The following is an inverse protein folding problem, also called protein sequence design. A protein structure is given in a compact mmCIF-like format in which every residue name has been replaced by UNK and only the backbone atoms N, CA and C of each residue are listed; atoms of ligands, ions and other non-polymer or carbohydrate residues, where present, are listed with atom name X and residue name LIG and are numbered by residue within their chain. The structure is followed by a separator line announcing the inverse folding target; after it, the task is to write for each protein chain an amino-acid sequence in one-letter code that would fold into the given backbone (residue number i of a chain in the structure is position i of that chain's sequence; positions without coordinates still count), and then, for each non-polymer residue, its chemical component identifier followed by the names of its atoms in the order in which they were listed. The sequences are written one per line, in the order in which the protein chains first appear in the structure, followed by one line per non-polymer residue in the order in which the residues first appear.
data_IF_052443344874
#
_entry.id   IF_052443344874
#
_cell.length_a   1.000
_cell.length_b   1.000
_cell.length_c   1.000
_cell.angle_alpha   90.00
_cell.angle_beta   90.00
_cell.angle_gamma   90.00
#
_symmetry.space_group_name_H-M   'P 1'
#
loop_
_entity.id
_entity.type
_entity.pdbx_description
1 polymer ?
#
# COMPACT_ATOMS: atom_id res chain seq x y z
N UNK A 1 -8.24 8.61 19.93
CA UNK A 1 -8.34 7.18 20.22
C UNK A 1 -6.58 6.98 20.18
N UNK A 2 -5.91 6.36 21.33
CA UNK A 2 -4.53 5.97 21.30
C UNK A 2 -4.34 4.93 20.26
N UNK A 3 -3.59 4.76 19.26
CA UNK A 3 -3.03 3.78 18.41
C UNK A 3 -2.10 2.98 19.15
N UNK A 4 -1.13 3.53 19.93
CA UNK A 4 0.20 3.00 20.48
C UNK A 4 1.09 2.50 19.70
N UNK A 5 1.24 3.43 18.77
CA UNK A 5 2.27 3.50 18.09
C UNK A 5 3.76 4.22 17.54
N UNK A 6 3.65 5.19 18.89
CA UNK A 6 4.66 5.89 19.50
C UNK A 6 5.99 4.92 19.11
N UNK A 7 6.87 5.52 18.88
CA UNK A 7 8.52 5.10 18.32
C UNK A 7 8.30 3.88 18.03
N UNK A 8 7.23 2.73 17.01
CA UNK A 8 6.99 1.58 16.57
C UNK A 8 7.55 2.04 15.04
N UNK A 9 8.82 1.40 14.48
CA UNK A 9 9.37 0.94 13.27
C UNK A 9 8.25 0.75 11.86
N UNK A 10 8.34 1.26 10.80
CA UNK A 10 7.21 1.35 9.85
C UNK A 10 8.26 1.33 8.87
N UNK A 11 8.06 0.59 7.57
CA UNK A 11 8.28 0.58 6.97
C UNK A 11 7.47 0.19 5.62
N UNK A 12 7.34 1.70 4.49
CA UNK A 12 6.29 1.75 3.49
C UNK A 12 6.94 1.87 2.35
N UNK A 13 6.11 0.58 1.25
CA UNK A 13 6.73 0.69 0.13
C UNK A 13 5.95 1.67 -0.97
N UNK A 14 6.63 2.03 -2.04
CA UNK A 14 5.57 2.80 -2.98
C UNK A 14 5.12 4.74 -2.16
N UNK A 15 6.20 5.37 -1.41
CA UNK A 15 6.20 5.96 -0.37
C UNK A 15 6.59 7.39 -0.91
N UNK A 16 6.59 6.99 -2.43
CA UNK A 16 7.41 8.78 -3.07
C UNK A 16 6.12 9.77 -3.41
N UNK A 17 4.67 9.40 -3.20
CA UNK A 17 3.45 9.97 -3.39
C UNK A 17 2.39 9.68 -3.40
N UNK A 18 0.89 9.70 -3.12
CA UNK A 18 -0.09 9.35 -3.23
C UNK A 18 -0.23 8.57 -2.17
N UNK A 19 -1.27 7.18 -1.83
CA UNK A 19 -1.95 6.46 -0.73
C UNK A 19 -0.13 6.24 -0.16
N UNK A 20 0.77 5.62 -0.67
CA UNK A 20 1.74 5.31 0.49
C UNK A 20 2.43 6.61 1.08
N UNK A 21 3.05 8.02 0.53
CA UNK A 21 3.05 9.14 1.37
C UNK A 21 2.11 9.66 2.72
N UNK A 22 0.52 9.81 1.85
CA UNK A 22 -0.32 10.01 2.97
C UNK A 22 0.11 8.70 4.23
N UNK A 23 0.05 7.68 4.10
CA UNK A 23 0.30 6.36 4.93
C UNK A 23 1.27 6.78 6.48
N UNK A 24 2.50 6.89 5.25
CA UNK A 24 3.68 7.64 5.86
C UNK A 24 3.86 8.86 6.97
N UNK A 25 3.17 9.62 6.26
CA UNK A 25 2.56 11.28 7.32
C UNK A 25 1.46 10.54 8.56
N UNK A 26 0.59 9.91 7.97
CA UNK A 26 -0.12 9.67 9.11
C UNK A 26 0.39 8.74 10.14
N UNK A 27 1.73 7.83 10.04
CA UNK A 27 2.37 7.23 10.99
C UNK A 27 2.66 7.81 11.55
N UNK A 28 3.71 8.94 11.08
CA UNK A 28 4.80 9.85 11.59
C UNK A 28 3.88 10.89 12.65
N UNK A 29 2.82 11.19 12.25
CA UNK A 29 1.30 12.26 12.84
C UNK A 29 1.24 10.79 14.47
N UNK A 30 1.17 9.62 14.62
CA UNK A 30 0.98 9.19 15.68
C UNK A 30 2.42 8.79 16.45
N UNK A 31 3.46 9.53 15.78
CA UNK A 31 5.11 9.39 16.99
C UNK A 31 5.36 8.02 16.39
N UNK A 32 5.19 7.49 15.47
CA UNK A 32 5.99 6.15 14.67
C UNK A 32 7.61 6.91 13.90
N UNK A 33 7.94 5.56 14.43
CA UNK A 33 9.72 6.32 12.76
C UNK A 33 9.68 5.44 11.55
N UNK A 34 9.54 6.13 10.53
CA UNK A 34 8.96 5.57 9.15
C UNK A 34 10.40 5.73 8.28
N UNK A 35 10.51 4.23 7.37
CA UNK A 35 11.18 4.73 5.87
C UNK A 35 10.38 4.60 4.62
N UNK A 36 10.44 5.57 4.10
CA UNK A 36 9.88 5.84 2.95
C UNK A 36 10.75 5.12 2.09
N UNK A 37 9.89 4.34 0.57
CA UNK A 37 10.86 3.78 -0.14
C UNK A 37 10.22 3.58 -1.32
N UNK A 38 10.86 4.16 -2.58
CA UNK A 38 9.98 4.26 -3.79
C UNK A 38 11.62 3.46 -4.72
N UNK A 39 11.23 3.51 -6.14
CA UNK A 39 12.29 3.10 -7.23
C UNK A 39 12.75 4.86 -7.86
N UNK A 40 11.35 5.86 -8.20
CA UNK A 40 12.05 7.08 -8.20
C UNK A 40 12.44 7.72 -7.24
N UNK A 41 13.97 8.87 -7.19
CA UNK A 41 15.01 9.60 -6.32
C UNK A 41 14.24 11.15 -5.86
N UNK A 42 13.45 11.52 -7.00
CA UNK A 42 13.32 13.28 -7.09
C UNK A 42 12.44 13.34 -5.76
N UNK A 43 10.83 12.95 -6.18
CA UNK A 43 9.73 13.10 -5.22
C UNK A 43 9.79 12.39 -3.88
N UNK A 44 11.19 11.34 -3.71
CA UNK A 44 10.97 10.69 -2.46
C UNK A 44 12.31 11.42 -1.46
N UNK A 45 12.94 11.67 -2.13
CA UNK A 45 13.91 12.64 -0.81
C UNK A 45 13.80 14.02 -0.47
N UNK A 46 12.83 14.52 -1.69
CA UNK A 46 12.43 15.85 -1.35
C UNK A 46 11.47 16.21 -0.29
N UNK A 47 10.22 14.95 -0.65
CA UNK A 47 9.55 14.22 0.63
C UNK A 47 9.92 14.26 2.26
N UNK A 48 10.69 13.21 1.85
CA UNK A 48 11.51 12.71 3.05
C UNK A 48 11.94 14.13 4.08
N UNK A 49 12.69 15.28 3.38
CA UNK A 49 13.53 16.44 3.88
C UNK A 49 11.61 17.49 4.04
N UNK A 50 10.93 17.46 3.38
CA UNK A 50 9.37 18.16 3.69
C UNK A 50 8.82 17.26 5.33
N UNK A 51 9.12 16.55 5.22
CA UNK A 51 8.29 15.33 6.55
C UNK A 51 9.65 15.59 7.95
N UNK A 52 10.72 15.49 7.45
CA UNK A 52 11.98 15.37 8.00
C UNK A 52 11.69 17.07 9.16
N UNK A 53 11.28 18.15 8.11
CA UNK A 53 11.13 19.71 8.69
C UNK A 53 10.03 19.96 9.67
N UNK A 54 8.73 18.47 9.54
CA UNK A 54 7.29 18.69 10.43
C UNK A 54 7.79 17.59 11.56
N UNK A 55 8.50 16.62 11.56
CA UNK A 55 8.35 15.45 12.63
C UNK A 55 9.62 15.28 13.33
N UNK A 56 10.25 15.81 13.03
CA UNK A 56 12.32 15.55 13.10
C UNK A 56 12.50 14.35 12.46
N UNK A 57 14.14 14.80 12.30
CA UNK A 57 14.74 14.54 11.45
C UNK A 57 15.33 12.80 11.35
N UNK A 58 15.10 12.34 13.14
CA UNK A 58 15.43 11.14 13.91
C UNK A 58 14.41 10.27 13.73
N UNK A 59 13.01 10.93 13.39
CA UNK A 59 12.08 9.79 13.06
C UNK A 59 11.67 9.32 11.74
N UNK A 60 12.33 10.03 10.58
CA UNK A 60 12.39 9.29 8.82
C UNK A 60 13.50 9.47 8.29
N UNK A 61 13.28 8.23 7.81
CA UNK A 61 14.84 8.11 6.71
C UNK A 61 14.05 7.50 5.15
N UNK A 62 14.41 8.05 4.27
CA UNK A 62 14.25 7.60 2.78
C UNK A 62 15.43 6.54 2.23
N UNK A 63 15.09 5.63 1.08
CA UNK A 63 15.97 4.60 0.55
C UNK A 63 15.40 4.19 -0.67
N UNK A 64 16.24 4.30 -1.66
CA UNK A 64 15.68 3.89 -3.17
C UNK A 64 15.87 2.57 -3.00
N UNK A 65 14.45 1.69 -3.37
CA UNK A 65 14.38 0.41 -4.15
C UNK A 65 14.00 0.44 -4.92
N UNK A 66 13.74 -0.73 -5.87
CA UNK A 66 13.44 -1.58 -6.37
C UNK A 66 12.40 -2.65 -6.29
N UNK A 67 11.46 -2.95 -5.89
CA UNK A 67 10.76 -3.59 -5.12
C UNK A 67 10.59 -5.33 -5.73
N UNK A 68 11.05 -5.22 -7.10
CA UNK A 68 10.77 -5.79 -8.32
C UNK A 68 11.98 -6.87 -7.96
N UNK A 69 13.53 -6.11 -8.11
CA UNK A 69 14.19 -6.66 -7.44
C UNK A 69 14.33 -6.89 -6.20
N UNK A 70 14.83 -8.55 -6.19
CA UNK A 70 15.21 -9.07 -4.93
C UNK A 70 16.65 -8.83 -4.39
N UNK A 71 17.64 -8.10 -5.19
CA UNK A 71 18.84 -7.84 -4.56
C UNK A 71 19.05 -6.29 -4.15
N UNK A 72 17.96 -5.43 -4.56
CA UNK A 72 17.37 -3.93 -4.20
C UNK A 72 16.74 -4.13 -3.29
N UNK A 73 16.14 -4.98 -2.60
CA UNK A 73 15.05 -5.88 -1.24
C UNK A 73 16.18 -6.15 -0.47
N UNK A 74 17.43 -6.89 -0.35
CA UNK A 74 18.12 -7.32 0.54
C UNK A 74 19.08 -6.42 1.10
N UNK A 75 19.36 -5.44 0.07
CA UNK A 75 20.03 -4.03 0.23
C UNK A 75 19.37 -2.96 0.78
N UNK A 76 18.13 -3.37 0.90
CA UNK A 76 17.09 -2.43 1.65
C UNK A 76 16.98 -2.75 3.05
N UNK A 77 16.96 -4.05 3.28
CA UNK A 77 16.69 -4.46 4.66
C UNK A 77 18.43 -4.68 5.45
N UNK A 78 19.60 -4.59 4.69
CA UNK A 78 20.65 -4.88 5.16
C UNK A 78 20.76 -2.54 5.73
N UNK A 79 20.21 -2.04 4.78
CA UNK A 79 20.47 -0.76 5.78
C UNK A 79 19.43 -0.13 6.84
N UNK A 80 18.04 -0.54 6.41
CA UNK A 80 17.64 -0.68 7.62
C UNK A 80 17.54 -1.51 8.79
N UNK A 81 18.38 -2.71 8.83
CA UNK A 81 18.95 -3.63 9.73
C UNK A 81 19.99 -2.58 10.77
N UNK A 82 20.43 -1.60 9.82
CA UNK A 82 22.16 -0.63 10.48
C UNK A 82 21.15 0.50 11.32
N UNK A 83 19.82 0.64 11.00
CA UNK A 83 19.04 1.55 11.54
C UNK A 83 17.86 1.14 12.99
N UNK A 84 17.29 0.29 12.58
CA UNK A 84 16.52 -0.59 13.26
C UNK A 84 16.67 -2.16 13.84
N UNK A 85 16.89 -2.57 14.82
CA UNK A 85 16.98 -3.96 15.09
C UNK A 85 15.82 -5.24 15.13
N UNK A 86 14.23 -4.57 14.78
CA UNK A 86 13.33 -5.26 13.95
C UNK A 86 12.73 -3.77 12.93
N UNK A 87 11.45 -4.31 12.54
CA UNK A 87 10.70 -3.57 12.00
C UNK A 87 9.14 -4.22 13.03
N UNK A 88 8.29 -2.92 13.01
CA UNK A 88 7.34 -3.26 13.90
C UNK A 88 5.90 -3.51 12.81
N UNK A 89 6.03 -2.81 11.50
CA UNK A 89 4.85 -2.44 10.38
C UNK A 89 5.49 -2.65 9.28
N UNK A 90 5.07 -3.36 8.01
CA UNK A 90 5.29 -3.26 6.78
C UNK A 90 4.25 -3.37 6.16
N UNK A 91 4.46 -2.04 5.48
CA UNK A 91 2.82 -1.66 4.41
C UNK A 91 3.74 -1.68 3.20
N UNK A 92 2.82 -2.39 2.20
CA UNK A 92 3.36 -3.02 1.24
C UNK A 92 2.67 -2.69 0.17
N UNK A 93 2.68 -1.01 -0.32
CA UNK A 93 1.67 -0.80 -1.28
C UNK A 93 2.34 -0.28 -2.78
N UNK A 94 3.29 -1.16 -2.92
CA UNK A 94 3.77 -1.04 -4.30
C UNK A 94 2.75 -1.20 -5.48
N UNK A 95 2.26 -0.79 -6.27
CA UNK A 95 1.73 -0.93 -7.73
C UNK A 95 0.56 0.01 -8.35
N UNK A 96 0.78 -0.47 -9.72
CA UNK A 96 0.15 0.10 -10.92
C UNK A 96 -0.63 -0.42 -11.81
N UNK A 97 -1.99 0.37 -11.76
CA UNK A 97 -3.35 0.13 -12.21
C UNK A 97 -3.57 0.33 -13.74
N UNK A 98 -1.79 0.68 -14.44
CA UNK A 98 -2.13 1.02 -15.57
C UNK A 98 -1.89 0.14 -16.42
N UNK A 99 -2.96 -0.46 -17.21
CA UNK A 99 -2.48 -1.57 -18.29
C UNK A 99 -3.46 -1.04 -19.49
N UNK A 100 -3.50 -2.27 -20.47
CA UNK A 100 -4.23 -1.93 -21.92
C UNK A 100 -5.43 -2.38 -21.35
N UNK A 101 -6.85 -2.31 -22.54
CA UNK A 101 -8.09 -2.95 -22.11
C UNK A 101 -8.16 -4.02 -22.68
N UNK A 102 -7.23 -4.70 -23.10
CA UNK A 102 -7.23 -6.63 -23.29
C UNK A 102 -8.29 -7.00 -22.59
N UNK A 103 -9.06 -7.85 -22.97
CA UNK A 103 -9.87 -9.05 -21.94
C UNK A 103 -8.28 -9.88 -21.74
N UNK A 104 -7.74 -10.14 -22.21
CA UNK A 104 -6.38 -11.26 -22.41
C UNK A 104 -4.94 -10.48 -22.72
N UNK A 105 -4.33 -9.29 -21.78
CA UNK A 105 -3.40 -8.69 -22.38
C UNK A 105 -2.07 -10.06 -23.01
N UNK A 106 -1.46 -9.82 -24.08
CA UNK A 106 -0.04 -10.66 -24.23
C UNK A 106 0.86 -11.22 -22.72
N UNK A 107 1.74 -11.83 -23.06
CA UNK A 107 3.00 -12.30 -22.04
C UNK A 107 3.34 -10.83 -21.83
N UNK A 108 4.34 -10.67 -22.26
CA UNK A 108 5.26 -9.28 -21.83
C UNK A 108 4.35 -8.34 -21.03
N UNK A 109 2.95 -7.86 -21.22
CA UNK A 109 2.70 -6.13 -20.34
C UNK A 109 1.90 -7.56 -19.25
N UNK A 110 1.25 -8.92 -18.96
CA UNK A 110 1.00 -9.43 -18.23
C UNK A 110 1.85 -9.75 -16.93
N UNK A 111 3.09 -10.34 -17.69
CA UNK A 111 4.48 -10.44 -16.66
C UNK A 111 4.90 -8.83 -16.01
N UNK A 112 4.83 -7.62 -16.94
CA UNK A 112 4.84 -6.52 -16.37
C UNK A 112 4.22 -6.12 -15.30
N UNK A 113 2.70 -6.43 -15.68
CA UNK A 113 1.87 -6.27 -14.82
C UNK A 113 1.78 -7.03 -13.04
N UNK A 114 2.00 -8.45 -13.37
CA UNK A 114 2.18 -9.00 -12.88
C UNK A 114 3.47 -8.99 -11.52
N UNK A 115 4.46 -8.33 -12.10
CA UNK A 115 6.14 -8.16 -11.40
C UNK A 115 5.64 -6.82 -10.38
N UNK A 116 5.07 -6.02 -11.03
CA UNK A 116 4.72 -4.57 -10.38
C UNK A 116 3.95 -4.52 -8.91
N UNK A 117 2.94 -5.79 -9.46
CA UNK A 117 1.34 -5.89 -8.72
C UNK A 117 1.65 -6.94 -7.41
N UNK A 118 2.21 -8.27 -7.88
CA UNK A 118 1.87 -9.24 -6.71
C UNK A 118 3.22 -9.85 -6.58
N UNK A 119 4.41 -10.11 -7.59
CA UNK A 119 5.64 -10.34 -7.01
C UNK A 119 6.33 -9.09 -6.02
N UNK A 120 6.02 -7.84 -6.03
CA UNK A 120 6.96 -6.92 -5.47
C UNK A 120 5.95 -7.21 -4.06
N UNK A 121 5.39 -7.45 -3.87
CA UNK A 121 4.18 -7.57 -2.82
C UNK A 121 4.81 -8.57 -2.02
N UNK A 122 4.88 -9.89 -2.80
CA UNK A 122 5.55 -11.11 -2.41
C UNK A 122 6.62 -10.80 -1.92
N UNK A 123 8.04 -10.73 -2.92
CA UNK A 123 9.03 -10.60 -2.03
C UNK A 123 9.32 -9.37 -1.43
N UNK A 124 8.63 -8.22 -1.13
CA UNK A 124 8.69 -7.53 0.04
C UNK A 124 8.38 -8.28 1.13
N UNK A 125 6.89 -8.92 1.36
CA UNK A 125 6.83 -9.96 2.59
C UNK A 125 7.38 -10.50 2.69
N UNK A 126 8.65 -11.58 2.33
CA UNK A 126 9.22 -12.48 2.59
C UNK A 126 10.67 -11.93 2.68
N UNK A 127 10.62 -10.92 2.38
CA UNK A 127 12.12 -10.32 2.97
C UNK A 127 12.02 -9.88 4.22
N UNK A 128 10.76 -9.12 4.81
CA UNK A 128 10.93 -8.41 5.85
C UNK A 128 10.20 -9.23 6.94
N UNK A 129 9.80 -10.11 6.73
CA UNK A 129 8.81 -11.06 7.33
C UNK A 129 9.83 -12.07 8.65
N UNK A 130 11.19 -11.70 8.65
CA UNK A 130 12.02 -12.29 9.60
C UNK A 130 12.04 -11.13 10.93
N UNK A 131 12.13 -10.09 10.04
CA UNK A 131 11.98 -8.66 11.33
C UNK A 131 10.74 -8.70 11.86
N UNK A 132 9.67 -8.47 11.10
CA UNK A 132 8.23 -8.59 11.26
C UNK A 132 7.69 -9.86 12.53
N UNK A 133 8.34 -11.31 12.38
CA UNK A 133 7.98 -12.06 13.77
C UNK A 133 8.99 -11.82 14.64
N UNK A 134 10.28 -10.73 14.60
CA UNK A 134 10.90 -10.45 15.99
C UNK A 134 10.20 -9.50 16.59
N UNK A 135 9.71 -8.49 16.05
CA UNK A 135 8.80 -7.74 17.16
C UNK A 135 7.35 -8.16 17.10
N UNK A 136 6.60 -9.25 17.00
CA UNK A 136 5.38 -9.60 16.80
C UNK A 136 4.49 -8.82 16.52
N UNK A 137 4.76 -8.03 14.76
CA UNK A 137 4.76 -6.72 14.32
C UNK A 137 3.18 -7.43 13.25
N UNK A 138 3.33 -5.97 12.31
CA UNK A 138 1.80 -5.95 11.68
C UNK A 138 2.15 -5.57 10.11
N UNK A 139 2.19 -7.19 8.93
CA UNK A 139 2.28 -6.74 7.21
C UNK A 139 0.95 -6.47 7.09
N UNK A 140 0.67 -4.64 5.95
CA UNK A 140 -0.19 -4.50 5.34
C UNK A 140 -0.03 -4.97 3.95
N UNK A 141 -1.18 -5.07 3.27
CA UNK A 141 -1.04 -5.03 1.90
C UNK A 141 -2.06 -4.03 1.29
N UNK A 142 -1.77 -3.31 0.50
CA UNK A 142 -2.56 -2.71 -0.77
C UNK A 142 -3.10 -2.99 -1.78
N UNK A 143 -4.20 -3.58 -1.20
CA UNK A 143 -4.67 -4.55 -2.96
C UNK A 143 -5.90 -2.92 -3.96
N UNK A 144 -6.93 -3.62 -4.11
CA UNK A 144 -7.70 -2.89 -4.52
C UNK A 144 -9.31 -3.56 -4.66
N UNK A 145 -10.22 -2.77 -4.70
CA UNK A 145 -11.36 -3.47 -5.23
C UNK A 145 -11.43 -4.33 -6.71
N UNK A 146 -10.69 -3.53 -7.11
CA UNK A 146 -10.44 -4.51 -8.58
C UNK A 146 -9.92 -6.07 -8.27
N UNK A 147 -9.11 -6.36 -7.06
CA UNK A 147 -9.11 -7.62 -6.75
C UNK A 147 -10.57 -8.32 -5.84
N UNK A 148 -11.77 -7.60 -5.70
CA UNK A 148 -12.97 -8.63 -5.01
C UNK A 148 -13.78 -8.46 -6.10
N UNK A 149 -14.22 -7.15 -7.03
CA UNK A 149 -15.05 -7.28 -7.91
C UNK A 149 -14.76 -7.30 -9.27
N UNK A 150 -15.25 -7.07 -10.37
CA UNK A 150 -15.10 -7.00 -12.17
C UNK A 150 -15.75 -5.93 -11.87
N UNK A 151 -15.00 -4.31 -11.83
CA UNK A 151 -15.46 -3.46 -12.34
C UNK A 151 -15.05 -2.64 -13.54
N UNK A 152 -14.74 -3.49 -14.57
CA UNK A 152 -13.67 -3.10 -15.79
C UNK A 152 -12.66 -2.66 -16.02
N UNK A 153 -11.55 -2.83 -14.33
CA UNK A 153 -10.58 -2.76 -14.50
C UNK A 153 -9.66 -3.39 -15.15
N UNK A 154 -7.88 -3.53 -15.61
CA UNK A 154 -7.65 -4.34 -16.46
C UNK A 154 -7.31 -5.81 -15.71
N UNK A 155 -7.48 -6.65 -16.59
CA UNK A 155 -8.08 -7.80 -16.07
C UNK A 155 -6.57 -8.21 -15.34
N UNK A 156 -5.39 -8.42 -16.06
CA UNK A 156 -4.22 -8.61 -15.72
C UNK A 156 -4.35 -7.92 -14.03
N UNK A 157 -4.18 -6.37 -13.95
CA UNK A 157 -4.20 -5.68 -12.81
C UNK A 157 -5.13 -6.46 -12.01
N UNK A 158 -6.25 -6.71 -11.99
CA UNK A 158 -7.40 -7.49 -11.61
C UNK A 158 -6.99 -8.45 -11.00
N UNK A 159 -6.42 -9.62 -11.21
CA UNK A 159 -5.89 -10.60 -11.30
C UNK A 159 -4.51 -10.33 -9.92
N UNK A 160 -3.71 -10.05 -9.96
CA UNK A 160 -2.59 -9.69 -8.91
C UNK A 160 -3.17 -9.38 -7.95
N UNK A 161 -4.30 -8.72 -7.88
CA UNK A 161 -4.97 -7.89 -6.58
C UNK A 161 -5.67 -9.07 -6.00
N UNK A 162 -6.20 -9.13 -6.86
CA UNK A 162 -7.07 -10.83 -6.36
C UNK A 162 -6.29 -12.00 -5.40
N UNK A 163 -4.69 -12.32 -6.24
CA UNK A 163 -4.29 -12.80 -5.52
C UNK A 163 -3.08 -12.61 -4.12
N UNK A 164 -2.75 -10.93 -4.07
CA UNK A 164 -2.56 -10.13 -2.76
C UNK A 164 -3.54 -10.49 -1.87
N UNK A 165 -4.98 -10.75 -2.11
CA UNK A 165 -5.97 -10.94 -0.94
C UNK A 165 -6.19 -12.12 -0.60
N UNK A 166 -5.94 -12.95 -1.19
CA UNK A 166 -5.52 -14.84 -1.88
C UNK A 166 -4.33 -15.19 -0.56
N UNK A 167 -3.04 -14.44 -0.81
CA UNK A 167 -1.80 -14.34 -0.08
C UNK A 167 -1.78 -13.78 1.43
N UNK A 168 -2.63 -12.66 1.48
CA UNK A 168 -2.34 -11.88 3.15
C UNK A 168 -3.08 -12.88 3.60
N UNK A 169 -4.63 -13.69 3.27
CA UNK A 169 -5.51 -14.38 4.12
C UNK A 169 -4.50 -15.68 4.66
N UNK A 170 -4.27 -16.15 3.58
CA UNK A 170 -3.42 -17.76 3.53
C UNK A 170 -1.89 -17.37 5.37
N UNK A 171 -1.33 -16.36 4.64
CA UNK A 171 0.01 -15.93 5.64
C UNK A 171 -1.10 -15.64 6.74
N UNK A 172 -1.97 -14.95 7.00
CA UNK A 172 -2.60 -14.42 8.25
C UNK A 172 -2.78 -15.61 9.25
N UNK A 173 -3.41 -16.92 9.01
CA UNK A 173 -3.84 -17.73 9.17
C UNK A 173 -2.75 -18.82 9.70
N UNK A 174 -1.26 -18.79 9.05
CA UNK A 174 -0.37 -19.45 9.42
C UNK A 174 0.64 -18.36 10.10
N UNK A 175 0.79 -17.27 10.09
CA UNK A 175 1.41 -16.34 11.31
C UNK A 175 1.01 -15.62 12.23
N UNK A 176 -0.14 -16.12 12.51
CA UNK A 176 -0.65 -15.79 13.85
C UNK A 176 -0.17 -16.99 15.34
N UNK A 177 0.06 -16.66 17.11
CA UNK A 177 -0.20 -15.21 16.96
C UNK A 177 0.70 -14.25 16.88
N UNK A 178 1.78 -13.84 16.13
CA UNK A 178 2.99 -13.63 16.17
C UNK A 178 3.00 -12.45 15.20
N UNK A 179 2.25 -12.37 14.14
CA UNK A 179 2.18 -11.56 13.49
C UNK A 179 0.81 -11.30 12.63
N UNK A 180 0.13 -10.29 12.36
CA UNK A 180 -0.83 -9.78 12.22
C UNK A 180 -0.98 -9.51 10.49
N UNK A 181 -1.36 -10.00 9.58
CA UNK A 181 -1.60 -9.97 8.24
C UNK A 181 -3.11 -9.64 7.64
N UNK A 182 -3.03 -8.07 6.92
CA UNK A 182 -4.27 -7.87 6.70
C UNK A 182 -4.10 -6.90 5.34
N UNK A 183 -4.92 -6.46 4.76
CA UNK A 183 -5.14 -6.04 3.62
C UNK A 183 -6.27 -4.77 3.82
N UNK A 184 -5.84 -3.60 3.30
CA UNK A 184 -6.67 -2.26 2.33
C UNK A 184 -7.12 -2.78 0.76
N UNK A 185 -8.51 -2.45 0.61
CA UNK A 185 -8.82 -2.43 -0.72
C UNK A 185 -9.72 -1.21 -0.64
N UNK A 186 -8.97 0.00 -1.47
CA UNK A 186 -8.99 1.85 -1.99
C UNK A 186 -9.90 0.84 -3.04
N UNK A 187 -11.00 1.86 -3.66
CA UNK A 187 -11.87 2.37 -4.44
C UNK A 187 -11.17 3.69 -5.32
N UNK A 188 -11.73 4.69 -5.69
CA UNK A 188 -11.15 5.55 -6.54
C UNK A 188 -10.67 6.50 -5.71
N UNK A 189 -9.28 6.71 -5.80
CA UNK A 189 -8.31 7.56 -4.83
C UNK A 189 -8.01 8.60 -5.71
N UNK A 190 -7.71 9.90 -5.91
CA UNK A 190 -7.25 10.95 -6.56
C UNK A 190 -6.29 11.50 -5.72
N UNK A 191 -4.99 11.74 -6.93
CA UNK A 191 -3.70 12.39 -6.61
C UNK A 191 -3.25 12.86 -7.61
N UNK A 192 -2.24 13.75 -7.37
CA UNK A 192 -1.82 14.44 -8.86
C UNK A 192 -0.77 13.70 -9.10
N UNK A 193 -1.12 13.31 -10.65
CA UNK A 193 -0.19 12.12 -11.33
C UNK A 193 -0.53 10.69 -10.96
N UNK A 194 -1.80 10.24 -10.49
CA UNK A 194 -2.52 9.06 -10.40
C UNK A 194 -2.85 9.08 -11.59
N UNK A 195 -3.36 7.52 -11.95
CA UNK A 195 -4.16 7.00 -13.25
C UNK A 195 -5.63 8.02 -13.66
N UNK A 196 -6.02 8.40 -12.32
CA UNK A 196 -7.14 9.02 -12.06
C UNK A 196 -6.95 10.57 -12.67
N UNK A 197 -5.67 11.02 -12.18
CA UNK A 197 -5.34 12.40 -12.48
C UNK A 197 -5.37 12.32 -14.22
N UNK A 198 -4.51 11.77 -14.75
CA UNK A 198 -4.49 11.28 -16.25
C UNK A 198 -5.66 11.32 -17.05
N UNK A 199 -6.56 10.64 -16.40
CA UNK A 199 -7.88 10.53 -17.42
C UNK A 199 -8.35 11.90 -16.60
N UNK A 200 -8.60 12.28 -16.00
CA UNK A 200 -9.70 13.92 -15.84
C UNK A 200 -8.88 14.84 -17.01
N UNK A 201 -7.14 14.53 -17.34
CA UNK A 201 -6.55 15.41 -17.86
C UNK A 201 -7.43 15.21 -19.36
N UNK A 202 -8.00 13.85 -19.87
CA UNK A 202 -8.27 13.64 -20.79
C UNK A 202 -9.88 14.11 -21.31
N UNK A 203 -10.42 13.81 -20.09
CA UNK A 203 -11.69 13.88 -20.45
C UNK A 203 -12.07 14.08 -18.69
N UNK A 204 -12.87 14.95 -18.53
CA UNK A 204 -12.75 15.57 -16.97
C UNK A 204 -14.36 15.26 -17.27
N UNK A 205 -15.51 14.76 -18.10
CA UNK A 205 -16.82 15.08 -18.21
C UNK A 205 -17.12 13.52 -17.71
N UNK A 206 -16.26 12.69 -18.50
CA UNK A 206 -16.42 11.14 -18.48
C UNK A 206 -16.35 10.50 -17.01
N UNK A 207 -15.02 10.82 -16.71
CA UNK A 207 -14.64 10.87 -15.54
C UNK A 207 -15.61 11.45 -14.31
N UNK A 208 -16.42 12.48 -13.94
CA UNK A 208 -17.60 13.11 -13.74
C UNK A 208 -18.46 12.01 -13.67
N UNK A 209 -18.74 11.98 -14.57
CA UNK A 209 -19.99 10.64 -14.70
C UNK A 209 -19.65 9.14 -14.30
N UNK A 210 -18.59 8.56 -14.20
CA UNK A 210 -18.14 7.24 -13.74
C UNK A 210 -18.17 7.24 -12.11
N UNK A 211 -17.75 8.42 -11.73
CA UNK A 211 -17.86 8.71 -10.26
C UNK A 211 -19.26 8.71 -9.66
N UNK A 212 -20.08 9.05 -10.44
CA UNK A 212 -21.76 9.71 -9.99
C UNK A 212 -22.42 8.69 -10.37
N UNK A 213 -21.80 7.76 -11.19
CA UNK A 213 -22.55 6.75 -11.56
C UNK A 213 -22.57 5.31 -10.80
N UNK A 214 -21.26 5.07 -10.23
CA UNK A 214 -20.10 4.10 -9.47
C UNK A 214 -19.98 3.98 -8.14
N UNK A 215 -19.72 5.41 -7.77
CA UNK A 215 -19.39 5.82 -6.22
C UNK A 215 -20.85 6.54 -5.52
N UNK A 216 -21.18 5.56 -4.48
CA UNK A 216 -22.56 5.86 -3.45
C UNK A 216 -22.19 7.22 -3.00
N UNK A 217 -20.82 7.74 -2.21
CA UNK A 217 -20.62 8.91 -1.87
C UNK A 217 -20.34 9.81 -2.71
N UNK A 218 -20.33 9.88 -4.13
CA UNK A 218 -20.33 10.55 -5.37
C UNK A 218 -19.19 11.45 -5.67
N UNK A 219 -18.04 10.96 -4.68
CA UNK A 219 -16.88 11.32 -4.89
C UNK A 219 -15.02 10.17 -4.73
N UNK A 220 -14.02 10.90 -5.22
CA UNK A 220 -13.40 10.47 -5.44
C UNK A 220 -12.79 10.18 -3.45
N UNK A 221 -12.32 9.08 -3.00
CA UNK A 221 -11.57 9.29 -1.75
C UNK A 221 -10.35 10.25 -1.63
N UNK A 222 -9.62 10.46 -0.84
CA UNK A 222 -8.28 11.27 -1.02
C UNK A 222 -7.14 10.28 -0.13
N UNK A 223 -5.99 10.34 -0.35
CA UNK A 223 -5.31 9.11 0.19
C UNK A 223 -5.10 9.17 1.32
N UNK A 224 -5.23 10.32 2.37
CA UNK A 224 -5.51 10.08 3.62
C UNK A 224 -6.83 9.44 4.12
N UNK A 225 -7.56 9.66 3.42
CA UNK A 225 -8.98 9.10 3.96
C UNK A 225 -8.76 7.43 4.29
N UNK A 226 -7.95 6.55 3.38
CA UNK A 226 -7.04 5.34 3.02
C UNK A 226 -5.92 5.48 3.91
N UNK A 227 -5.32 6.09 4.10
CA UNK A 227 -4.45 6.24 5.58
C UNK A 227 -4.88 6.00 6.61
N UNK A 228 -5.77 6.66 7.43
CA UNK A 228 -6.39 6.56 8.32
C UNK A 228 -6.81 5.10 8.79
N UNK A 229 -7.55 4.61 7.45
CA UNK A 229 -7.42 3.03 8.07
C UNK A 229 -6.77 2.19 7.86
N UNK A 230 -5.75 2.12 6.96
CA UNK A 230 -4.56 1.71 7.24
C UNK A 230 -3.55 1.58 8.17
N UNK A 231 -3.72 2.89 9.08
CA UNK A 231 -2.53 2.94 10.08
C UNK A 231 -3.30 2.47 11.79
N UNK A 232 -4.96 2.55 11.37
CA UNK A 232 -5.76 1.98 12.31
C UNK A 232 -5.77 0.38 12.44
N UNK A 233 -5.32 -0.41 11.02
CA UNK A 233 -4.90 -1.83 10.95
C UNK A 233 -3.67 -2.05 11.17
N UNK A 234 -2.92 -1.41 11.53
CA UNK A 234 -1.62 -1.69 11.89
C UNK A 234 -1.58 -1.28 13.19
N UNK A 235 -2.29 -0.61 14.09
CA UNK A 235 -2.39 -0.31 15.74
C UNK A 235 -2.78 -1.19 16.64
N UNK A 236 -2.22 -1.07 17.63
CA UNK A 236 -2.84 -2.19 18.41
C UNK A 236 -4.47 -2.02 18.90
N UNK A 237 -5.31 -1.14 18.43
CA UNK A 237 -6.24 -0.98 18.69
C UNK A 237 -6.88 -2.32 17.58
N UNK A 238 -6.42 -2.80 16.64
CA UNK A 238 -6.80 -3.72 15.79
C UNK A 238 -6.17 -5.24 15.91
N UNK A 239 -5.86 -5.24 17.58
CA UNK A 239 -4.92 -6.35 18.06
C UNK A 239 -5.48 -7.60 17.81
N UNK A 240 -6.87 -7.64 18.02
CA UNK A 240 -7.98 -9.18 17.39
C UNK A 240 -7.90 -9.02 16.26
N UNK A 241 -7.39 -8.21 15.02
CA UNK A 241 -8.13 -8.11 13.42
C UNK A 241 -6.73 -8.95 12.59
N UNK A 242 -6.74 -9.86 12.22
CA UNK A 242 -6.03 -10.40 11.08
C UNK A 242 -6.34 -11.24 9.85
N UNK A 243 -5.71 -11.07 8.75
CA UNK A 243 -6.88 -11.71 8.10
C UNK A 243 -8.15 -11.35 7.56
N UNK A 244 -8.03 -9.77 7.36
CA UNK A 244 -9.40 -9.25 7.03
C UNK A 244 -8.79 -8.40 5.96
N UNK A 245 -9.86 -8.18 4.77
CA UNK A 245 -9.74 -6.95 3.45
C UNK A 245 -11.18 -6.52 3.58
N UNK A 246 -9.91 -4.56 4.21
CA UNK A 246 -10.95 -3.92 4.96
C UNK A 246 -11.04 -2.97 3.31
N UNK A 247 -12.32 -2.93 2.95
CA UNK A 247 -12.51 -1.89 1.84
C UNK A 247 -12.68 -0.58 2.32
N UNK A 248 -11.68 0.49 1.61
CA UNK A 248 -12.27 1.72 1.88
C UNK A 248 -12.73 2.21 0.40
N UNK A 249 -14.02 2.76 -0.26
CA UNK A 249 -14.41 2.20 -1.40
C UNK A 249 -15.16 4.02 -1.44
N UNK A 250 -16.03 4.14 -0.72
CA UNK A 250 -17.15 4.66 -0.39
C UNK A 250 -18.57 3.90 -1.28
N UNK A 251 -18.45 2.94 -0.83
CA UNK A 251 -19.62 2.26 -1.10
C UNK A 251 -19.63 1.83 -2.36
N UNK A 252 -18.35 1.41 -3.43
CA UNK A 252 -18.73 1.30 -4.90
C UNK A 252 -18.67 -0.09 -5.05
N UNK A 253 -18.25 -0.99 -4.32
CA UNK A 253 -18.71 -1.98 -4.60
C UNK A 253 -19.89 -2.89 -3.59
N UNK A 254 -20.84 -3.54 -4.38
CA UNK A 254 -21.88 -3.98 -4.35
C UNK A 254 -22.31 -5.36 -3.69
N UNK A 255 -20.96 -6.52 -3.78
CA UNK A 255 -20.80 -7.62 -2.50
C UNK A 255 -21.58 -7.80 -1.37
N UNK A 256 -21.65 -8.53 -1.13
CA UNK A 256 -22.39 -8.81 0.67
C UNK A 256 -21.41 -9.35 1.10
N UNK A 257 -20.40 -10.31 0.88
CA UNK A 257 -19.21 -10.94 1.14
C UNK A 257 -17.63 -10.90 0.36
#
# INVERSE_FOLDING_TARGET
MNLNLNNKSVLITGASRGIGLAVAESFLQEGAKTCLVSRGSKNLFENEKKLQDGYGVGNIFALKCDCTDRRSLENLKQEITKKWNSVDVVVVNVGDGRSVPDSLPDDEQWKKTWNSNFESALQTARIFLPMLKKSNGCLLFVSSIAGMEAFGAPTDYSTAKSAIIALAKNMARKLAPGVRVNVIAPGNVYFEGSSWDEKIQQDKKCVDEIIKSTVPMNRFATPQEIADSAVFLCSDRASFVTGVTLVVDGGQTVGVF
#
